data_IF_488476001011
#
_entry.id   IF_488476001011
#
_cell.length_a   1.000
_cell.length_b   1.000
_cell.length_c   1.000
_cell.angle_alpha   90.00
_cell.angle_beta   90.00
_cell.angle_gamma   90.00
#
_symmetry.space_group_name_H-M   'P 1'
#
loop_
_entity.id
_entity.type
_entity.pdbx_description
1 polymer ?
#
# COMPACT_ATOMS: atom_id res chain seq x y z
N UNK A 1 13.94 -9.53 14.68
CA UNK A 1 14.18 -8.20 14.20
C UNK A 1 14.60 -7.99 13.08
N UNK A 2 14.30 -7.65 11.84
CA UNK A 2 14.79 -7.38 10.72
C UNK A 2 15.51 -6.00 10.56
N UNK A 3 16.02 -5.62 9.33
CA UNK A 3 16.98 -4.68 9.21
C UNK A 3 15.98 -3.08 9.46
N UNK A 4 14.77 -2.87 8.99
CA UNK A 4 13.48 -1.94 9.34
C UNK A 4 13.04 -1.64 10.79
N UNK A 5 13.44 -0.20 11.38
CA UNK A 5 12.92 0.09 12.74
C UNK A 5 11.88 1.10 12.12
N UNK A 6 10.57 0.91 12.75
CA UNK A 6 9.46 1.85 12.29
C UNK A 6 9.75 3.00 13.72
N UNK A 7 9.08 4.22 13.35
CA UNK A 7 8.93 5.27 14.49
C UNK A 7 7.55 5.63 14.62
N UNK A 8 6.34 4.68 15.15
CA UNK A 8 4.85 4.77 15.27
C UNK A 8 4.46 5.65 16.09
N UNK A 9 5.51 5.86 17.23
CA UNK A 9 5.55 7.39 18.36
C UNK A 9 5.28 8.40 17.86
N UNK A 10 5.96 8.61 16.71
CA UNK A 10 6.41 10.15 15.92
C UNK A 10 5.45 10.39 14.99
N UNK A 11 5.11 9.61 14.53
CA UNK A 11 3.45 9.56 13.98
C UNK A 11 2.27 10.00 14.47
N UNK A 12 2.22 9.10 15.31
CA UNK A 12 0.88 9.46 16.17
C UNK A 12 0.81 10.57 16.87
N UNK A 13 2.24 11.55 17.30
CA UNK A 13 2.47 12.84 17.55
C UNK A 13 1.85 13.41 16.63
N UNK A 14 2.71 13.64 15.30
CA UNK A 14 2.63 14.59 14.15
C UNK A 14 0.82 14.39 13.92
N UNK A 15 0.31 13.49 13.65
CA UNK A 15 -1.37 13.25 13.45
C UNK A 15 -1.83 13.69 14.27
N UNK A 16 -1.86 13.09 15.53
CA UNK A 16 -3.21 13.91 16.73
C UNK A 16 -2.69 14.65 17.52
N UNK A 17 -1.15 15.38 17.57
CA UNK A 17 -1.34 15.95 18.73
C UNK A 17 -0.23 17.23 18.22
N UNK A 18 -0.07 17.14 16.28
CA UNK A 18 0.66 18.48 16.12
C UNK A 18 -0.62 18.94 15.02
N UNK A 19 -1.42 17.93 14.36
CA UNK A 19 -2.51 18.10 13.19
C UNK A 19 -3.55 18.16 13.48
N UNK A 20 -4.03 17.38 14.35
CA UNK A 20 -5.34 17.34 15.04
C UNK A 20 -6.20 16.16 13.75
N UNK A 21 -5.48 15.32 12.74
CA UNK A 21 -6.30 14.73 12.14
C UNK A 21 -7.23 13.86 12.90
N UNK A 22 -7.43 13.27 13.76
CA UNK A 22 -8.85 13.02 14.53
C UNK A 22 -9.87 13.22 14.19
N UNK A 23 -9.62 15.13 14.77
CA UNK A 23 -10.77 15.74 14.71
C UNK A 23 -11.81 15.15 12.95
N UNK A 24 -11.16 14.88 12.13
CA UNK A 24 -11.80 14.37 10.57
C UNK A 24 -12.33 12.83 10.46
N UNK A 25 -11.96 11.79 11.95
CA UNK A 25 -11.78 11.01 11.80
C UNK A 25 -13.17 10.72 12.50
N UNK A 26 -13.96 9.47 12.04
CA UNK A 26 -15.87 9.30 12.96
C UNK A 26 -16.86 10.13 11.95
N UNK A 27 -16.27 10.57 10.89
CA UNK A 27 -17.27 11.93 9.99
C UNK A 27 -17.10 11.89 8.81
N UNK A 28 -18.08 12.36 8.34
CA UNK A 28 -18.16 12.11 6.77
C UNK A 28 -17.72 11.11 5.85
N UNK A 29 -16.14 11.33 5.12
CA UNK A 29 -16.01 10.31 4.24
C UNK A 29 -15.05 9.17 4.99
N UNK A 30 -14.79 9.82 6.52
CA UNK A 30 -14.17 9.34 7.04
C UNK A 30 -14.75 8.47 8.42
N UNK A 31 -16.44 7.89 8.37
CA UNK A 31 -17.43 7.62 9.51
C UNK A 31 -16.74 6.31 10.07
N UNK A 32 -16.58 4.86 9.15
CA UNK A 32 -15.75 3.81 9.80
C UNK A 32 -14.62 4.08 10.30
N UNK A 33 -13.41 5.07 10.65
CA UNK A 33 -12.50 5.15 10.63
C UNK A 33 -12.47 6.28 11.86
N UNK A 34 -12.22 5.80 13.38
CA UNK A 34 -12.00 6.35 14.53
C UNK A 34 -10.14 6.11 15.20
N UNK A 35 -10.00 6.79 15.71
CA UNK A 35 -8.58 7.65 16.01
C UNK A 35 -7.82 5.89 17.05
N UNK A 36 -8.45 5.12 17.57
CA UNK A 36 -8.19 4.01 17.82
C UNK A 36 -7.57 3.22 17.19
N UNK A 37 -8.74 2.80 15.84
CA UNK A 37 -8.24 2.41 14.72
C UNK A 37 -7.58 2.76 13.40
N UNK A 38 -7.11 3.90 13.83
CA UNK A 38 -6.30 4.43 13.22
C UNK A 38 -4.81 4.24 13.84
N UNK A 39 -4.60 4.00 14.79
CA UNK A 39 -3.16 3.76 15.99
C UNK A 39 -2.90 2.32 15.72
N UNK A 40 -4.18 1.40 15.91
CA UNK A 40 -4.07 0.14 15.72
C UNK A 40 -3.51 -0.36 14.25
N UNK A 41 -4.22 0.79 12.88
CA UNK A 41 -3.42 0.21 12.23
C UNK A 41 -1.88 0.52 11.56
N UNK A 42 -1.53 2.06 12.57
CA UNK A 42 -0.09 2.02 12.39
C UNK A 42 0.99 0.59 13.31
N UNK A 43 0.30 0.41 14.17
CA UNK A 43 1.07 -0.59 14.96
C UNK A 43 0.88 -1.84 14.33
N UNK A 44 0.01 -2.03 13.56
CA UNK A 44 -0.13 -3.44 12.71
C UNK A 44 0.89 -3.46 11.23
N UNK A 45 0.58 -2.23 10.66
CA UNK A 45 1.42 -2.04 9.28
C UNK A 45 2.59 -1.98 9.81
N UNK A 46 3.57 -1.37 11.01
CA UNK A 46 4.93 -1.58 11.31
C UNK A 46 5.17 -3.09 11.52
N UNK A 47 4.33 -3.51 12.41
CA UNK A 47 4.15 -4.89 12.50
C UNK A 47 4.94 -5.86 11.53
N UNK A 48 3.91 -6.08 10.17
CA UNK A 48 4.10 -6.49 9.24
C UNK A 48 5.34 -5.96 8.41
N UNK A 49 5.80 -4.87 8.54
CA UNK A 49 7.05 -3.99 7.69
C UNK A 49 8.05 -4.49 8.18
N UNK A 50 8.18 -4.71 9.40
CA UNK A 50 9.34 -4.90 10.67
C UNK A 50 9.61 -6.76 10.56
N UNK A 51 8.77 -7.26 9.82
CA UNK A 51 8.71 -8.63 9.67
C UNK A 51 8.42 -9.39 8.61
N UNK A 52 7.20 -9.67 7.79
CA UNK A 52 7.40 -9.99 6.47
C UNK A 52 7.69 -9.44 5.38
N UNK A 53 7.72 -7.53 5.59
CA UNK A 53 7.95 -7.05 4.15
C UNK A 53 9.57 -6.78 4.04
N UNK A 54 10.15 -6.45 5.50
CA UNK A 54 11.50 -6.29 5.39
C UNK A 54 12.42 -7.92 5.31
N UNK A 55 12.12 -9.12 5.61
CA UNK A 55 12.58 -9.90 5.27
C UNK A 55 12.78 -10.12 3.91
N UNK A 56 12.44 -9.59 2.75
CA UNK A 56 13.13 -10.31 1.57
C UNK A 56 13.99 -8.69 1.25
N UNK A 57 14.20 -8.13 1.70
CA UNK A 57 14.81 -6.63 1.36
C UNK A 57 16.18 -6.95 0.51
N UNK A 58 17.27 -8.09 1.97
CA UNK A 58 18.71 -8.54 1.50
C UNK A 58 18.13 -9.44 0.60
N UNK A 59 17.67 -10.20 0.45
CA UNK A 59 17.26 -11.04 -1.20
C UNK A 59 17.10 -10.50 -2.12
N UNK A 60 16.02 -9.80 -2.01
CA UNK A 60 16.01 -8.81 -3.46
C UNK A 60 16.89 -8.03 -3.97
N UNK A 61 17.66 -7.55 -3.65
CA UNK A 61 19.07 -6.50 -3.96
C UNK A 61 20.00 -7.97 -4.10
N UNK A 62 20.38 -9.07 -3.33
CA UNK A 62 21.38 -9.88 -3.55
C UNK A 62 21.11 -11.18 -4.75
N UNK A 63 19.84 -11.11 -5.02
CA UNK A 63 19.21 -11.96 -6.12
C UNK A 63 18.24 -10.95 -6.76
N UNK A 64 18.61 -10.53 -7.74
CA UNK A 64 18.06 -9.88 -8.80
C UNK A 64 17.14 -10.15 -9.36
N UNK A 65 16.01 -9.70 -10.06
CA UNK A 65 15.05 -10.19 -11.45
C UNK A 65 15.98 -10.34 -12.27
N UNK A 66 15.95 -11.54 -12.97
CA UNK A 66 15.99 -11.97 -14.13
C UNK A 66 14.77 -12.02 -15.65
N UNK A 67 15.49 -11.35 -16.46
CA UNK A 67 14.29 -11.54 -18.10
C UNK A 67 15.24 -12.48 -18.93
N UNK A 68 13.82 -12.87 -19.05
CA UNK A 68 14.29 -14.02 -19.87
C UNK A 68 13.48 -13.42 -21.61
N UNK A 69 14.32 -13.18 -22.38
CA UNK A 69 14.38 -12.62 -23.92
C UNK A 69 13.35 -13.36 -24.75
N UNK A 70 13.22 -14.91 -24.67
CA UNK A 70 12.41 -15.48 -25.41
C UNK A 70 10.91 -15.55 -25.10
N UNK A 71 10.66 -15.69 -23.72
CA UNK A 71 9.35 -15.32 -23.29
C UNK A 71 9.04 -13.47 -23.03
N UNK A 72 9.99 -12.37 -22.71
CA UNK A 72 9.70 -11.22 -22.65
C UNK A 72 9.34 -11.15 -21.12
N UNK A 73 9.58 -11.95 -20.39
CA UNK A 73 9.10 -12.10 -18.86
C UNK A 73 10.69 -11.88 -18.26
N UNK A 74 10.16 -11.33 -16.94
CA UNK A 74 10.95 -11.39 -15.13
C UNK A 74 10.34 -11.95 -14.47
N UNK A 75 11.77 -13.24 -13.96
CA UNK A 75 11.54 -13.62 -12.80
C UNK A 75 11.77 -12.92 -11.73
N UNK A 76 11.39 -13.14 -10.46
CA UNK A 76 11.40 -12.46 -9.33
C UNK A 76 11.43 -13.28 -8.22
N UNK A 77 12.36 -13.45 -7.17
CA UNK A 77 12.61 -14.07 -5.85
C UNK A 77 11.69 -14.89 -5.23
N UNK A 78 11.67 -15.69 -4.83
CA UNK A 78 10.63 -15.96 -4.17
C UNK A 78 10.09 -15.72 -2.47
N UNK A 79 11.06 -15.13 -2.18
CA UNK A 79 10.96 -14.04 -1.08
C UNK A 79 10.41 -12.74 -1.07
N UNK A 80 10.56 -12.20 -2.05
CA UNK A 80 10.25 -10.85 -2.80
C UNK A 80 8.82 -10.82 -2.87
N UNK A 81 8.33 -12.55 -3.97
CA UNK A 81 6.80 -12.32 -3.67
C UNK A 81 5.99 -12.62 -2.75
N UNK A 82 6.58 -13.55 -1.67
CA UNK A 82 5.77 -13.68 -0.44
C UNK A 82 5.40 -12.15 0.37
N UNK A 83 6.78 -11.25 0.15
CA UNK A 83 6.04 -10.17 0.88
C UNK A 83 5.24 -9.65 -0.15
N UNK A 84 4.99 -9.11 -1.52
CA UNK A 84 4.28 -8.16 -1.96
C UNK A 84 3.13 -9.24 -1.67
N UNK A 85 2.83 -10.24 -1.55
CA UNK A 85 1.58 -11.26 -1.56
C UNK A 85 1.45 -10.66 -0.13
N UNK A 86 1.68 -10.56 0.90
CA UNK A 86 2.35 -10.53 2.41
C UNK A 86 1.06 -9.16 2.66
N UNK A 87 1.52 -8.22 1.71
CA UNK A 87 1.13 -6.86 1.72
C UNK A 87 -0.35 -6.40 0.81
N UNK A 88 -0.72 -7.10 -0.33
CA UNK A 88 -1.75 -7.54 -0.66
C UNK A 88 -3.01 -8.34 -0.64
N UNK A 89 -2.79 -9.01 0.30
CA UNK A 89 -3.48 -9.96 0.60
C UNK A 89 -3.90 -9.63 2.53
N UNK A 90 -3.34 -8.84 2.81
CA UNK A 90 -3.70 -7.61 4.20
C UNK A 90 -4.73 -6.52 3.39
N UNK A 91 -4.55 -6.75 1.87
CA UNK A 91 -5.72 -5.11 1.95
C UNK A 91 -5.22 -4.06 1.88
N UNK A 92 -4.00 -3.75 2.31
CA UNK A 92 -2.93 -2.75 2.56
C UNK A 92 -2.98 -2.11 1.50
N UNK A 93 -2.87 -3.00 0.00
CA UNK A 93 -2.55 -1.33 -1.21
C UNK A 93 -4.48 -0.90 -1.28
N UNK A 94 -5.05 -1.45 -0.54
CA UNK A 94 -6.89 -0.51 -0.70
C UNK A 94 -6.83 0.19 -0.06
N UNK A 95 -5.97 0.49 1.10
CA UNK A 95 -6.50 1.10 2.33
C UNK A 95 -5.96 2.90 1.68
N UNK A 96 -6.76 3.60 1.73
CA UNK A 96 -7.38 5.61 0.73
C UNK A 96 -7.58 5.22 -0.47
N UNK A 97 -8.33 4.07 -0.96
CA UNK A 97 -9.11 4.60 -1.78
C UNK A 97 -10.43 4.32 -1.48
N UNK A 98 -11.43 4.55 -2.76
CA UNK A 98 -12.79 4.91 -2.41
C UNK A 98 -13.43 3.28 -2.33
N UNK A 99 -14.49 3.49 -1.59
CA UNK A 99 -15.42 2.09 -1.32
C UNK A 99 -15.93 1.24 -2.95
N UNK A 100 -15.98 2.60 -3.72
CA UNK A 100 -16.39 1.72 -5.49
C UNK A 100 -15.61 0.86 -5.85
N UNK A 101 -14.16 0.74 -5.20
CA UNK A 101 -13.44 0.24 -5.59
C UNK A 101 -12.77 -0.89 -4.38
N UNK A 102 -13.64 -1.21 -3.50
CA UNK A 102 -13.41 -1.88 -2.21
C UNK A 102 -12.50 -1.32 -1.51
N UNK A 103 -11.82 -0.39 -1.03
CA UNK A 103 -11.12 0.61 -0.65
C UNK A 103 -11.64 1.04 0.44
N UNK A 104 -10.86 1.53 1.47
CA UNK A 104 -11.09 1.80 3.35
C UNK A 104 -10.78 2.83 2.80
N UNK A 105 -11.57 4.14 2.76
CA UNK A 105 -11.20 5.63 2.95
C UNK A 105 -10.98 6.58 3.69
N UNK A 106 -9.35 6.61 4.13
CA UNK A 106 -8.61 7.62 5.02
C UNK A 106 -7.99 8.91 4.84
N UNK A 107 -8.01 9.74 5.39
CA UNK A 107 -7.53 10.70 5.33
C UNK A 107 -5.77 10.69 4.37
N UNK A 108 -5.41 11.56 3.89
CA UNK A 108 -4.13 11.11 2.84
C UNK A 108 -2.90 10.85 4.38
N UNK A 109 -3.06 12.15 4.80
CA UNK A 109 -2.04 12.00 6.07
C UNK A 109 -1.53 10.37 6.59
N UNK A 110 -2.59 9.79 7.29
CA UNK A 110 -3.06 8.36 7.70
C UNK A 110 -2.47 7.46 6.42
N UNK A 111 -2.81 8.02 5.22
CA UNK A 111 -2.73 6.86 4.38
C UNK A 111 -0.99 7.04 3.87
N UNK A 112 -0.72 7.98 4.14
CA UNK A 112 0.76 8.24 3.99
C UNK A 112 1.64 7.90 5.18
N UNK A 113 1.49 8.11 6.27
CA UNK A 113 1.98 7.42 7.20
C UNK A 113 1.96 6.11 7.56
N UNK A 114 1.22 5.44 7.23
CA UNK A 114 0.62 3.63 6.65
C UNK A 114 1.96 3.27 5.71
N UNK A 115 1.96 4.29 4.42
CA UNK A 115 3.08 3.72 3.43
C UNK A 115 4.52 4.14 3.56
N UNK A 116 4.81 4.74 5.02
CA UNK A 116 6.16 4.92 4.87
C UNK A 116 6.86 3.83 5.91
N UNK A 117 6.06 2.84 6.62
CA UNK A 117 6.97 1.79 6.56
C UNK A 117 6.78 0.88 5.41
N UNK A 118 6.38 0.53 4.92
CA UNK A 118 6.79 -0.37 3.74
C UNK A 118 7.57 0.04 2.89
N UNK A 119 7.47 1.62 2.77
CA UNK A 119 8.64 2.20 1.89
C UNK A 119 9.66 2.54 2.85
N UNK A 120 9.88 2.28 4.02
CA UNK A 120 11.20 2.10 4.69
C UNK A 120 11.96 0.56 5.33
N UNK A 121 10.69 -1.04 4.98
CA UNK A 121 11.01 -2.19 5.13
C UNK A 121 11.25 -2.64 3.32
N UNK A 122 10.96 -2.68 2.31
CA UNK A 122 11.22 -2.88 1.49
C UNK A 122 9.98 -1.99 -0.09
N UNK A 123 10.80 -0.59 -0.12
CA UNK A 123 10.16 0.25 -0.87
C UNK A 123 9.34 -0.42 -2.77
N UNK A 124 10.46 -0.99 -3.12
CA UNK A 124 9.87 -2.15 -4.22
C UNK A 124 8.21 -2.99 -4.09
N UNK A 125 8.27 -3.47 -3.07
CA UNK A 125 6.91 -4.07 -2.29
C UNK A 125 5.95 -3.07 -2.68
N UNK A 126 5.92 -1.83 -1.99
CA UNK A 126 5.07 -0.88 -2.34
C UNK A 126 4.71 -0.48 -4.05
N UNK A 127 5.87 -0.47 -4.64
CA UNK A 127 5.55 0.13 -6.10
C UNK A 127 4.80 -1.64 -6.67
N UNK A 128 5.13 -2.64 -6.59
CA UNK A 128 4.41 -4.00 -7.03
C UNK A 128 2.85 -3.94 -6.62
N UNK A 129 2.32 -3.30 -5.69
CA UNK A 129 1.00 -3.19 -4.82
C UNK A 129 0.83 -1.82 -5.39
N UNK A 130 1.02 -0.59 -6.14
CA UNK A 130 0.27 0.38 -6.63
C UNK A 130 -1.20 -0.15 -7.36
N UNK A 131 -0.99 -1.35 -7.83
CA UNK A 131 -2.07 -1.43 -9.16
C UNK A 131 -3.60 -0.71 -9.12
N UNK A 132 -4.03 -1.37 -7.38
CA UNK A 132 -5.38 -0.48 -6.83
C UNK A 132 -5.13 1.05 -7.12
N UNK A 133 -4.40 1.73 -6.46
CA UNK A 133 -4.45 3.03 -6.73
C UNK A 133 -4.28 3.79 -8.01
N UNK A 134 -3.84 3.21 -9.11
CA UNK A 134 -3.84 3.12 -10.49
C UNK A 134 -5.24 2.85 -11.01
N UNK A 135 -6.04 2.36 -10.50
CA UNK A 135 -7.22 2.01 -10.73
C UNK A 135 -8.24 2.90 -10.37
N UNK A 136 -7.81 3.39 -9.93
CA UNK A 136 -8.35 4.54 -8.93
C UNK A 136 -8.53 5.97 -9.73
N UNK A 137 -7.32 6.03 -10.31
CA UNK A 137 -6.58 7.21 -10.96
C UNK A 137 -7.36 6.67 -12.50
N UNK A 138 -7.83 5.82 -12.92
CA UNK A 138 -8.24 5.81 -14.15
C UNK A 138 -10.05 6.07 -13.98
N UNK A 139 -10.23 5.25 -12.95
CA UNK A 139 -11.92 5.41 -12.52
C UNK A 139 -12.33 6.87 -12.35
N UNK A 140 -11.30 7.67 -11.56
CA UNK A 140 -11.74 9.28 -11.90
C UNK A 140 -11.93 9.62 -13.09
N UNK A 141 -10.73 9.52 -13.69
CA UNK A 141 -10.33 10.40 -14.98
C UNK A 141 -11.17 9.43 -16.22
N UNK A 142 -11.66 8.35 -16.32
CA UNK A 142 -12.12 7.57 -17.32
C UNK A 142 -13.86 8.08 -17.70
N UNK A 143 -14.17 7.25 -18.48
CA UNK A 143 -15.28 7.03 -19.04
C UNK A 143 -16.04 6.52 -18.27
N UNK A 144 -17.33 6.36 -18.03
CA UNK A 144 -18.48 5.74 -17.48
C UNK A 144 -18.36 3.96 -17.59
N UNK A 145 -17.54 3.65 -18.94
CA UNK A 145 -17.49 2.81 -19.56
C UNK A 145 -15.81 2.05 -18.62
N UNK A 146 -14.96 3.21 -18.78
CA UNK A 146 -13.68 2.93 -18.61
C UNK A 146 -13.39 2.74 -16.81
N UNK A 147 -15.12 3.35 -15.59
CA UNK A 147 -14.81 3.25 -14.46
C UNK A 147 -15.03 1.92 -14.42
N UNK A 148 -16.03 0.54 -14.80
CA UNK A 148 -16.17 -0.39 -15.09
C UNK A 148 -15.02 -1.25 -15.31
N UNK A 149 -14.43 -0.98 -15.72
CA UNK A 149 -12.63 -1.88 -15.85
C UNK A 149 -11.90 -1.42 -15.20
N UNK A 150 -11.75 -0.10 -14.34
CA UNK A 150 -11.11 0.29 -13.62
C UNK A 150 -11.83 -0.87 -12.06
N UNK A 151 -13.06 -0.72 -11.72
CA UNK A 151 -13.70 -1.56 -10.61
C UNK A 151 -13.41 -2.76 -10.79
N UNK A 152 -13.31 -3.84 -11.95
CA UNK A 152 -12.95 -4.48 -12.18
C UNK A 152 -11.29 -4.94 -12.13
N UNK A 153 -10.31 -4.16 -12.74
CA UNK A 153 -9.00 -4.00 -11.90
C UNK A 153 -8.85 -3.99 -10.40
N UNK A 154 -9.08 -3.40 -9.67
CA UNK A 154 -9.25 -3.46 -8.43
C UNK A 154 -9.28 -4.17 -7.60
N UNK A 155 -10.63 -4.96 -8.53
CA UNK A 155 -11.20 -6.37 -7.37
C UNK A 155 -10.51 -7.50 -7.94
N UNK A 156 -9.87 -7.39 -9.14
CA UNK A 156 -8.87 -8.80 -9.21
C UNK A 156 -7.66 -8.44 -8.75
N UNK A 157 -7.50 -7.21 -8.33
CA UNK A 157 -5.95 -6.82 -7.75
C UNK A 157 -4.67 -6.79 -8.90
N UNK A 158 -5.50 -6.14 -10.19
CA UNK A 158 -4.40 -5.95 -11.25
C UNK A 158 -3.02 -5.11 -11.10
N UNK A 159 -2.09 -5.70 -11.49
CA UNK A 159 -0.71 -4.68 -11.00
C UNK A 159 -0.96 -3.48 -12.37
N UNK A 160 0.04 -2.23 -12.62
CA UNK A 160 -0.50 -1.09 -13.33
C UNK A 160 1.27 -0.69 -13.62
N UNK A 161 1.40 0.41 -14.44
CA UNK A 161 2.50 0.91 -14.95
C UNK A 161 2.39 2.32 -15.50
N UNK A 162 3.21 3.13 -15.38
CA UNK A 162 3.09 4.73 -16.38
C UNK A 162 4.34 4.73 -16.83
N UNK A 163 4.33 5.13 -18.18
CA UNK A 163 5.00 4.99 -19.51
C UNK A 163 5.09 5.91 -19.88
N UNK A 164 6.27 6.69 -19.84
CA UNK A 164 6.57 8.07 -20.28
C UNK A 164 7.63 8.20 -20.83
N UNK A 165 8.82 7.59 -20.07
CA UNK A 165 10.36 8.14 -20.49
C UNK A 165 10.54 8.75 -22.20
#
# INVERSE_FOLDING_TARGET
MGHYKSNVRDQVFNLFEVFGVDKALGTGTFVDLDRDTAEEMLGEMARLSEGPLAASFVEGDRNPPVFDPATHTVTLPEDFKKSVRAFIEGGWDKVGLCEELGGVPAPKAMLWALHEHVLGANPAVWMYGGGAGFAQIVYHLGTEEQKKWATLASERGWGATMVLT
#
